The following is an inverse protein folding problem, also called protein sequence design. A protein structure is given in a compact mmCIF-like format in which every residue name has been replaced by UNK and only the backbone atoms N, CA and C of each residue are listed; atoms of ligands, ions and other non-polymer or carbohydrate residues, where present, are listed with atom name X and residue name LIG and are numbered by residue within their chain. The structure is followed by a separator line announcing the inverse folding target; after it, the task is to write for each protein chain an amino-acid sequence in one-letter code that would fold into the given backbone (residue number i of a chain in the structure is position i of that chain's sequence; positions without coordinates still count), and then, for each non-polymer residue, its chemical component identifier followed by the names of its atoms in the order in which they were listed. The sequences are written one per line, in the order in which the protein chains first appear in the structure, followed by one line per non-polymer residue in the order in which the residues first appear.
data_IF_567862787140
#
_entry.id   IF_567862787140
#
_cell.length_a   1.000
_cell.length_b   1.000
_cell.length_c   1.000
_cell.angle_alpha   90.00
_cell.angle_beta   90.00
_cell.angle_gamma   90.00
#
_symmetry.space_group_name_H-M   'P 1'
#
loop_
_entity.id
_entity.type
_entity.pdbx_description
1 polymer ?
#
# COMPACT_ATOMS: atom_id res chain seq x y z
N UNK A 1 -1.16 1.97 -9.90
CA UNK A 1 -0.49 3.09 -10.05
C UNK A 1 -1.30 4.25 -10.62
N UNK A 2 -1.24 5.05 -9.53
CA UNK A 2 -2.01 6.38 -9.82
C UNK A 2 -1.04 7.06 -10.65
N UNK A 3 -1.26 8.22 -11.12
CA UNK A 3 -1.07 9.07 -12.34
C UNK A 3 -1.65 11.01 -12.34
N UNK A 4 -1.24 12.23 -12.24
CA UNK A 4 -1.72 12.90 -12.69
C UNK A 4 -0.58 13.76 -13.10
N UNK A 5 -0.43 14.36 -14.37
CA UNK A 5 0.52 15.33 -14.88
C UNK A 5 1.91 14.36 -14.60
N UNK A 6 2.17 13.19 -15.26
CA UNK A 6 3.31 12.29 -15.54
C UNK A 6 3.73 11.85 -17.04
N UNK A 7 3.17 12.97 -17.84
CA UNK A 7 3.47 12.56 -19.22
C UNK A 7 5.30 12.40 -19.30
N UNK A 8 5.79 12.52 -18.57
CA UNK A 8 7.80 12.66 -18.91
C UNK A 8 8.05 11.36 -18.12
N UNK A 9 7.37 10.67 -17.39
CA UNK A 9 7.64 9.59 -16.16
C UNK A 9 6.68 8.36 -16.37
N UNK A 10 5.71 8.52 -16.71
CA UNK A 10 4.70 7.11 -17.17
C UNK A 10 4.77 6.13 -17.55
N UNK A 11 5.51 6.26 -19.16
CA UNK A 11 6.16 5.39 -20.02
C UNK A 11 7.31 4.53 -18.84
N UNK A 12 8.49 5.27 -18.55
CA UNK A 12 9.12 4.85 -17.88
C UNK A 12 8.89 3.90 -16.46
N UNK A 13 7.81 3.88 -16.21
CA UNK A 13 7.57 3.21 -14.43
C UNK A 13 6.55 2.60 -15.21
N UNK A 14 5.49 2.45 -15.99
CA UNK A 14 5.04 1.43 -16.89
C UNK A 14 6.34 0.40 -17.27
N UNK A 15 7.05 0.38 -17.83
CA UNK A 15 8.27 -0.64 -18.64
C UNK A 15 9.19 -0.88 -17.33
N UNK A 16 9.66 -0.41 -16.58
CA UNK A 16 10.20 -0.88 -15.33
C UNK A 16 9.55 -2.02 -14.37
N UNK A 17 7.99 -1.75 -14.33
CA UNK A 17 7.14 -2.58 -13.95
C UNK A 17 7.17 -3.65 -14.62
N UNK A 18 6.74 -3.30 -15.74
CA UNK A 18 7.13 -5.08 -16.72
C UNK A 18 8.06 -5.89 -16.85
N UNK A 19 9.20 -4.99 -16.57
CA UNK A 19 10.59 -5.90 -16.80
C UNK A 19 10.73 -6.11 -15.47
N UNK A 20 10.27 -6.03 -13.97
CA UNK A 20 10.47 -6.57 -12.43
C UNK A 20 9.53 -7.32 -12.34
N UNK A 21 8.47 -7.57 -13.49
CA UNK A 21 7.54 -8.97 -13.58
C UNK A 21 8.15 -9.66 -14.03
N UNK A 22 8.72 -9.64 -15.27
CA UNK A 22 9.55 -10.51 -16.06
C UNK A 22 10.73 -10.78 -15.20
N UNK A 23 11.66 -10.18 -14.78
CA UNK A 23 12.59 -10.84 -13.86
C UNK A 23 12.56 -11.55 -12.44
N UNK A 24 11.36 -11.42 -11.90
CA UNK A 24 11.05 -12.49 -10.63
C UNK A 24 9.78 -13.10 -10.94
N UNK A 25 9.36 -13.16 -12.31
CA UNK A 25 8.37 -14.34 -12.77
C UNK A 25 7.13 -14.15 -12.50
N UNK A 26 6.35 -13.18 -12.16
CA UNK A 26 5.32 -12.71 -11.89
C UNK A 26 4.43 -12.05 -12.90
N UNK A 27 3.39 -13.04 -12.60
CA UNK A 27 2.06 -12.88 -13.59
C UNK A 27 1.16 -11.54 -13.12
N UNK A 28 1.27 -10.44 -13.69
CA UNK A 28 0.97 -9.26 -12.87
C UNK A 28 -0.02 -8.44 -14.05
N UNK A 29 -0.89 -7.34 -13.70
CA UNK A 29 -1.35 -6.49 -14.40
C UNK A 29 -0.83 -4.88 -13.66
N UNK A 30 -1.14 -3.97 -14.47
CA UNK A 30 -0.65 -2.54 -14.61
C UNK A 30 -2.12 -1.70 -14.67
N UNK A 31 -2.75 -1.79 -13.89
CA UNK A 31 -4.10 -0.60 -13.51
C UNK A 31 -3.52 0.72 -13.41
N UNK A 32 -3.29 2.05 -14.57
CA UNK A 32 -3.05 3.39 -14.28
C UNK A 32 -4.20 3.83 -14.18
N UNK A 33 -4.03 4.49 -12.85
CA UNK A 33 -5.54 5.45 -12.11
C UNK A 33 -4.75 6.91 -12.67
N UNK A 34 -5.47 7.45 -14.04
CA UNK A 34 -5.51 8.84 -14.41
C UNK A 34 -6.16 9.51 -13.82
N UNK A 35 -6.23 10.15 -12.39
CA UNK A 35 -6.06 11.32 -11.46
C UNK A 35 -6.85 12.17 -12.46
N UNK A 36 -7.47 12.43 -14.01
CA UNK A 36 -7.42 13.99 -14.08
C UNK A 36 -6.23 14.63 -14.73
N UNK A 37 -5.32 13.98 -14.98
CA UNK A 37 -4.28 14.50 -16.15
C UNK A 37 -4.79 15.32 -17.15
N UNK A 38 -4.15 16.88 -17.11
CA UNK A 38 -4.29 17.62 -18.56
C UNK A 38 -3.08 17.82 -19.42
N UNK A 39 -2.09 16.82 -19.30
CA UNK A 39 -1.07 16.57 -20.57
C UNK A 39 -1.41 15.76 -21.24
N UNK A 40 -0.24 14.58 -21.67
CA UNK A 40 -0.43 13.56 -22.63
C UNK A 40 -0.65 12.37 -21.72
N UNK A 41 -0.30 12.48 -20.63
CA UNK A 41 -0.36 11.13 -19.71
C UNK A 41 -1.30 10.23 -19.95
N UNK A 42 -2.41 10.22 -20.61
CA UNK A 42 -3.27 9.52 -20.72
C UNK A 42 -3.34 9.01 -22.12
N UNK A 43 -3.14 9.70 -23.08
CA UNK A 43 -2.42 9.05 -24.39
C UNK A 43 -1.48 8.31 -24.19
N UNK A 44 -0.17 8.44 -24.01
CA UNK A 44 0.68 7.56 -23.39
C UNK A 44 0.73 6.44 -23.36
N UNK A 45 -0.54 6.43 -21.99
CA UNK A 45 -1.15 5.36 -21.24
C UNK A 45 -1.20 4.09 -22.37
N UNK A 46 -2.35 5.02 -23.23
CA UNK A 46 -3.34 3.69 -23.86
C UNK A 46 -2.25 3.48 -25.36
N UNK A 47 -1.06 4.04 -25.74
CA UNK A 47 -0.23 3.58 -26.69
C UNK A 47 0.00 2.62 -26.49
N UNK A 48 0.44 2.64 -25.07
CA UNK A 48 1.39 1.88 -24.72
C UNK A 48 0.07 -0.17 -24.22
N UNK A 49 -1.21 0.31 -23.90
CA UNK A 49 -2.03 -0.55 -23.00
C UNK A 49 -2.36 -1.45 -24.75
N UNK A 50 -2.07 -0.98 -25.88
CA UNK A 50 -2.28 -1.53 -27.54
C UNK A 50 -4.41 -2.32 -27.59
N UNK A 51 -4.36 -2.51 -28.69
CA UNK A 51 -5.41 -3.14 -28.78
C UNK A 51 -5.69 -4.19 -28.12
N UNK A 52 -6.85 -5.07 -27.54
CA UNK A 52 -7.13 -6.42 -27.22
C UNK A 52 -6.42 -7.46 -27.61
N UNK A 53 -6.36 -8.50 -26.87
CA UNK A 53 -7.08 -8.78 -25.87
C UNK A 53 -5.97 -9.31 -24.33
N UNK A 54 -4.70 -9.25 -24.99
CA UNK A 54 -3.59 -9.51 -23.87
C UNK A 54 -3.34 -8.45 -23.00
N UNK A 55 -4.13 -7.54 -22.25
CA UNK A 55 -3.87 -6.65 -21.58
C UNK A 55 -3.02 -6.65 -20.43
N UNK A 56 -2.02 -6.72 -19.86
CA UNK A 56 -1.60 -6.29 -19.15
C UNK A 56 -1.56 -4.88 -18.12
N UNK A 57 -1.80 -4.21 -19.07
CA UNK A 57 -1.87 -2.84 -19.09
C UNK A 57 -3.53 -2.26 -18.92
N UNK A 58 -4.05 -1.89 -18.20
CA UNK A 58 -5.25 -1.25 -18.25
C UNK A 58 -5.77 0.32 -17.68
N UNK A 59 -6.48 1.05 -18.06
CA UNK A 59 -6.53 2.21 -17.76
C UNK A 59 -7.62 3.01 -17.19
N UNK A 60 -7.97 3.40 -15.68
CA UNK A 60 -9.10 3.76 -15.07
C UNK A 60 -9.11 5.56 -15.00
N UNK A 61 -10.00 6.47 -15.52
CA UNK A 61 -10.22 7.45 -15.82
C UNK A 61 -10.90 8.89 -14.71
N UNK A 62 -10.44 9.37 -13.93
CA UNK A 62 -11.21 9.90 -13.33
C UNK A 62 -11.50 11.56 -14.14
N UNK A 63 -13.00 12.09 -14.06
CA UNK A 63 -13.09 12.99 -14.86
C UNK A 63 -12.33 14.64 -14.35
N UNK A 64 -12.11 14.57 -12.82
CA UNK A 64 -11.51 15.22 -12.45
C UNK A 64 -9.88 15.00 -11.00
N UNK A 65 -9.41 15.21 -10.65
CA UNK A 65 -8.40 14.64 -9.79
C UNK A 65 -9.48 14.79 -8.19
N UNK A 66 -8.93 13.39 -7.87
CA UNK A 66 -9.98 12.79 -6.48
C UNK A 66 -8.87 12.76 -5.32
N UNK A 67 -7.19 12.74 -6.18
CA UNK A 67 -6.50 12.55 -5.27
C UNK A 67 -5.94 11.47 -4.81
N UNK A 68 -4.43 11.05 -4.42
CA UNK A 68 -3.68 9.64 -4.48
C UNK A 68 -4.48 8.33 -4.08
N UNK A 69 -4.90 8.46 -2.56
CA UNK A 69 -5.74 7.45 -2.03
C UNK A 69 -6.87 7.27 -2.61
N UNK A 70 -7.86 8.45 -2.91
CA UNK A 70 -8.75 7.74 -3.94
C UNK A 70 -8.40 6.80 -5.57
N UNK A 71 -7.47 7.42 -6.27
CA UNK A 71 -6.83 6.99 -7.62
C UNK A 71 -6.68 5.40 -7.07
N UNK A 72 -5.42 5.25 -5.51
CA UNK A 72 -5.18 3.91 -5.08
C UNK A 72 -6.01 3.03 -4.86
N UNK A 73 -7.10 3.24 -4.00
CA UNK A 73 -8.69 2.56 -3.91
C UNK A 73 -8.83 2.42 -5.24
N UNK A 74 -9.54 3.27 -5.96
CA UNK A 74 -10.38 2.88 -7.37
C UNK A 74 -9.47 1.74 -8.21
N UNK A 75 -8.34 2.34 -8.45
CA UNK A 75 -7.35 1.04 -9.06
C UNK A 75 -7.43 -0.71 -8.59
N UNK A 76 -7.60 -0.31 -6.72
CA UNK A 76 -7.73 -2.23 -6.11
C UNK A 76 -8.91 -2.34 -6.61
N UNK A 77 -10.21 -1.29 -6.82
CA UNK A 77 -11.47 -2.04 -7.12
C UNK A 77 -11.06 -2.99 -8.20
N UNK A 78 -10.37 -2.26 -9.33
CA UNK A 78 -10.53 -2.61 -10.94
C UNK A 78 -9.44 -4.13 -10.80
N UNK A 79 -8.62 -4.06 -9.95
CA UNK A 79 -7.86 -5.77 -9.95
C UNK A 79 -8.19 -6.90 -9.68
N UNK A 80 -7.57 -7.71 -10.60
CA UNK A 80 -8.20 -8.86 -10.68
C UNK A 80 -7.15 -10.31 -9.97
N UNK A 81 -5.63 -9.71 -9.55
CA UNK A 81 -4.87 -10.21 -9.29
C UNK A 81 -4.82 -10.09 -7.34
N UNK A 82 -4.43 -11.14 -6.33
CA UNK A 82 -4.68 -11.80 -5.30
C UNK A 82 -3.64 -10.79 -4.64
N UNK A 83 -2.64 -10.30 -4.86
CA UNK A 83 -1.71 -9.22 -4.20
C UNK A 83 -2.10 -7.61 -4.87
N UNK A 84 -2.18 -6.93 -4.53
CA UNK A 84 -2.00 -5.51 -4.85
C UNK A 84 -0.66 -4.72 -4.38
N UNK A 85 0.27 -3.85 -5.44
CA UNK A 85 0.87 -3.39 -4.96
C UNK A 85 0.88 -1.48 -5.06
N UNK A 86 1.10 -0.79 -4.20
CA UNK A 86 0.69 0.55 -4.61
C UNK A 86 2.31 0.95 -5.23
N UNK A 87 2.08 1.51 -6.91
CA UNK A 87 3.35 2.01 -7.21
C UNK A 87 2.83 3.46 -8.09
N UNK A 88 3.91 4.48 -7.98
CA UNK A 88 3.49 5.66 -8.23
C UNK A 88 3.90 5.53 -9.59
N UNK A 89 3.43 6.40 -10.59
CA UNK A 89 3.71 6.95 -12.00
C UNK A 89 4.85 8.01 -12.22
N UNK A 90 5.10 8.38 -11.15
CA UNK A 90 6.09 9.46 -11.42
C UNK A 90 7.68 8.50 -11.53
N UNK A 91 7.69 7.76 -11.63
CA UNK A 91 9.18 6.89 -11.67
C UNK A 91 10.32 7.00 -10.60
N UNK A 92 9.82 7.82 -9.36
CA UNK A 92 10.56 7.51 -7.88
C UNK A 92 11.01 6.25 -7.50
N UNK A 93 9.72 5.13 -7.52
CA UNK A 93 10.23 3.98 -6.73
C UNK A 93 10.28 2.69 -7.85
N UNK A 94 11.38 2.12 -7.83
CA UNK A 94 12.12 1.04 -8.20
C UNK A 94 11.35 -0.08 -8.34
N UNK A 95 10.51 -1.18 -8.69
CA UNK A 95 9.52 -1.76 -8.77
C UNK A 95 10.20 -3.08 -8.19
N UNK A 96 11.41 -3.11 -8.73
CA UNK A 96 12.08 -4.41 -8.64
C UNK A 96 12.42 -4.55 -6.80
N UNK A 97 13.40 -3.71 -6.57
CA UNK A 97 12.90 -2.93 -4.59
C UNK A 97 12.13 -3.61 -4.01
N UNK A 98 10.36 -3.89 -3.99
CA UNK A 98 9.75 -4.53 -3.42
C UNK A 98 9.25 -5.99 -4.13
N UNK A 99 8.90 -6.30 -5.44
CA UNK A 99 8.74 -7.45 -6.35
C UNK A 99 9.57 -8.53 -5.70
N UNK A 100 11.23 -8.09 -5.16
CA UNK A 100 11.88 -9.77 -4.59
C UNK A 100 11.72 -10.21 -3.50
N UNK A 101 11.04 -8.93 -2.89
CA UNK A 101 9.82 -9.74 -1.52
C UNK A 101 8.67 -10.50 -1.90
N UNK A 102 8.17 -10.32 -3.49
CA UNK A 102 7.15 -11.17 -3.34
C UNK A 102 6.81 -12.54 -2.89
N UNK A 103 7.57 -13.40 -2.98
CA UNK A 103 7.61 -15.23 -1.81
C UNK A 103 7.10 -14.86 -0.42
N UNK A 104 7.35 -13.48 0.11
CA UNK A 104 7.18 -13.79 1.78
C UNK A 104 5.73 -13.61 2.09
N UNK A 105 5.09 -13.50 0.60
CA UNK A 105 3.19 -13.10 0.84
C UNK A 105 2.59 -14.71 0.91
N UNK A 106 3.55 -15.76 0.59
CA UNK A 106 3.09 -17.13 1.17
C UNK A 106 3.11 -16.97 2.69
N UNK A 107 4.06 -16.23 3.68
CA UNK A 107 4.61 -16.17 5.12
C UNK A 107 3.70 -15.74 5.46
N UNK A 108 3.19 -14.26 4.62
CA UNK A 108 2.22 -13.44 5.37
C UNK A 108 1.46 -12.70 4.58
N UNK A 109 0.78 -11.64 4.95
CA UNK A 109 -0.72 -10.98 4.39
C UNK A 109 -0.34 -9.74 3.80
N UNK A 110 0.63 -9.17 4.77
CA UNK A 110 1.33 -7.60 3.91
C UNK A 110 3.36 -7.98 3.92
N UNK A 111 3.23 -7.30 2.75
CA UNK A 111 4.88 -6.89 2.54
C UNK A 111 5.06 -5.43 2.71
N UNK A 112 6.11 -4.87 4.07
CA UNK A 112 6.13 -3.51 4.28
C UNK A 112 7.14 -2.93 3.84
N UNK A 113 7.54 -2.03 3.02
CA UNK A 113 9.36 -1.52 3.02
C UNK A 113 9.50 -0.37 3.47
N UNK A 114 10.81 -0.68 4.35
CA UNK A 114 11.23 0.52 4.54
C UNK A 114 12.41 1.13 3.94
N UNK A 115 12.71 2.48 3.91
CA UNK A 115 13.85 3.07 3.61
C UNK A 115 14.97 2.79 4.62
N UNK A 116 16.07 2.03 3.72
CA UNK A 116 17.28 1.96 4.56
C UNK A 116 18.25 3.45 4.38
N UNK A 117 18.43 3.73 3.12
CA UNK A 117 18.99 4.40 2.87
C UNK A 117 18.84 5.99 3.04
N UNK A 118 18.56 6.39 4.01
CA UNK A 118 18.08 7.86 4.38
C UNK A 118 18.51 8.98 3.83
N UNK A 119 19.73 9.04 4.01
CA UNK A 119 20.57 10.09 3.05
C UNK A 119 20.76 10.55 1.88
N UNK A 120 19.43 10.48 1.17
CA UNK A 120 18.91 10.56 -0.19
C UNK A 120 18.06 11.65 -0.06
N UNK A 121 17.83 11.56 0.90
CA UNK A 121 16.42 12.86 1.61
C UNK A 121 17.48 13.87 2.35
N UNK A 122 16.44 15.15 2.45
CA UNK A 122 16.73 15.95 3.49
C UNK A 122 16.16 15.81 4.74
N UNK A 123 17.60 15.88 5.57
CA UNK A 123 17.48 16.17 7.22
C UNK A 123 15.83 16.30 7.76
N UNK A 124 15.33 17.34 7.02
CA UNK A 124 14.13 17.91 8.08
C UNK A 124 13.18 17.04 7.75
N UNK A 125 13.04 16.38 6.09
CA UNK A 125 12.02 15.42 5.70
C UNK A 125 12.33 14.39 6.86
N UNK A 126 13.64 13.66 7.17
CA UNK A 126 13.89 12.52 7.48
C UNK A 126 13.25 12.66 8.80
N UNK A 127 13.49 14.03 9.79
CA UNK A 127 12.70 14.16 11.20
C UNK A 127 11.13 14.81 11.18
N UNK A 128 10.66 14.92 9.87
CA UNK A 128 9.14 14.94 10.38
C UNK A 128 8.94 13.38 9.68
N UNK A 129 9.41 12.77 8.92
CA UNK A 129 8.77 11.41 8.75
C UNK A 129 9.05 10.83 10.01
N UNK A 130 10.00 10.71 11.05
CA UNK A 130 10.50 9.85 11.81
C UNK A 130 9.29 10.50 12.93
N UNK A 131 8.97 11.74 13.33
CA UNK A 131 7.94 11.90 14.06
C UNK A 131 7.03 11.53 14.21
N UNK A 132 6.08 11.39 12.75
CA UNK A 132 4.88 11.48 12.17
C UNK A 132 4.81 9.82 12.47
N UNK A 133 6.09 8.93 12.37
CA UNK A 133 6.04 7.28 12.56
C UNK A 133 6.02 7.66 14.09
N UNK A 134 6.66 7.80 14.70
CA UNK A 134 7.10 7.96 16.24
C UNK A 134 5.33 8.03 16.95
N UNK A 135 4.49 8.94 16.47
CA UNK A 135 2.65 9.36 16.24
C UNK A 135 2.12 8.09 16.36
N UNK A 136 2.03 7.57 15.15
CA UNK A 136 1.74 6.49 14.50
C UNK A 136 1.86 5.49 15.62
N UNK A 137 2.72 5.19 15.45
CA UNK A 137 3.52 3.75 16.29
C UNK A 137 2.74 3.85 17.92
N UNK A 138 3.01 5.11 18.83
CA UNK A 138 2.41 5.35 19.77
C UNK A 138 1.14 5.45 19.86
N UNK A 139 0.38 5.82 18.99
CA UNK A 139 -1.43 5.78 18.99
C UNK A 139 -1.97 4.65 18.96
N UNK A 140 -1.35 3.79 17.95
CA UNK A 140 -1.65 2.76 17.57
C UNK A 140 -1.36 1.15 18.17
N UNK A 141 -0.37 1.28 18.80
CA UNK A 141 0.16 0.73 19.66
C UNK A 141 0.81 -0.66 18.21
N UNK A 142 1.89 0.46 17.52
CA UNK A 142 2.10 -0.67 16.35
C UNK A 142 3.58 -0.56 16.46
N UNK A 143 4.25 -0.80 15.74
CA UNK A 143 5.77 -0.82 15.20
C UNK A 143 6.29 -1.02 13.76
N UNK A 144 6.16 0.20 12.69
CA UNK A 144 6.65 0.26 11.60
C UNK A 144 7.94 1.36 11.69
N UNK A 145 8.71 0.83 10.79
CA UNK A 145 9.82 1.75 10.14
C UNK A 145 9.39 2.35 9.25
N UNK A 146 8.42 2.42 8.51
CA UNK A 146 8.09 3.11 7.93
C UNK A 146 6.29 2.78 7.46
N UNK A 147 5.91 3.93 7.28
CA UNK A 147 4.29 3.60 7.00
C UNK A 147 3.70 4.06 5.49
N UNK A 148 4.40 4.49 4.53
CA UNK A 148 3.97 5.32 3.53
C UNK A 148 5.24 4.65 2.13
N UNK A 149 5.45 3.57 2.35
CA UNK A 149 6.05 2.43 1.16
C UNK A 149 5.35 1.98 0.02
N UNK A 150 5.93 1.25 -0.95
CA UNK A 150 5.24 0.85 -1.72
C UNK A 150 4.70 -0.82 -1.31
N UNK A 151 3.56 -0.67 -0.72
CA UNK A 151 3.31 -2.03 0.55
C UNK A 151 2.95 -3.15 -0.90
N UNK A 152 3.35 -4.52 -0.41
CA UNK A 152 2.42 -5.59 -0.92
C UNK A 152 0.64 -5.82 -0.08
N UNK A 153 0.08 -5.98 -0.24
CA UNK A 153 -1.45 -6.26 0.16
C UNK A 153 -1.86 -7.56 -0.52
N UNK A 154 -2.24 -8.51 0.37
CA UNK A 154 -3.64 -9.34 -0.07
C UNK A 154 -5.04 -8.65 -0.73
N UNK A 155 -5.42 -8.85 -1.72
CA UNK A 155 -6.39 -7.74 -2.37
C UNK A 155 -7.09 -7.56 -1.16
N UNK A 156 -7.78 -8.93 -0.97
CA UNK A 156 -9.01 -8.88 0.37
C UNK A 156 -8.72 -8.16 1.62
N UNK A 157 -7.48 -7.55 1.93
CA UNK A 157 -7.50 -6.91 3.37
C UNK A 157 -8.10 -5.09 2.18
N UNK A 158 -7.65 -4.58 1.96
CA UNK A 158 -8.17 -3.29 1.00
C UNK A 158 -9.62 -3.55 0.58
N UNK A 159 -10.28 -4.71 0.04
CA UNK A 159 -11.50 -4.84 -0.39
C UNK A 159 -12.31 -4.90 1.13
N UNK A 160 -11.97 -5.48 1.87
CA UNK A 160 -12.72 -5.67 3.37
C UNK A 160 -13.04 -4.21 4.22
N UNK A 161 -11.75 -3.22 4.26
CA UNK A 161 -11.57 -2.31 4.22
C UNK A 161 -10.99 -1.31 3.98
N UNK A 162 -11.39 -0.74 2.64
CA UNK A 162 -11.17 0.60 1.74
C UNK A 162 -10.29 1.70 2.36
N UNK A 163 -9.56 2.42 1.87
CA UNK A 163 -9.01 3.83 2.73
C UNK A 163 -10.07 5.18 2.40
N UNK A 164 -10.14 5.58 3.22
CA UNK A 164 -11.12 7.12 3.11
C UNK A 164 -10.16 8.12 3.18
N UNK A 165 -8.84 7.54 3.53
CA UNK A 165 -8.13 9.22 2.79
C UNK A 165 -7.54 9.43 1.52
N UNK A 166 -7.76 10.71 0.93
CA UNK A 166 -7.71 10.98 -0.25
C UNK A 166 -6.37 11.62 -0.86
N UNK A 167 -5.60 12.19 0.24
CA UNK A 167 -4.23 11.93 0.27
C UNK A 167 -3.24 10.96 0.77
N UNK A 168 -1.91 11.50 1.39
CA UNK A 168 -0.88 10.47 1.31
C UNK A 168 -1.33 10.04 2.66
N UNK A 169 -2.36 10.03 3.78
CA UNK A 169 -2.09 9.19 4.70
C UNK A 169 -2.87 7.41 4.41
N UNK A 170 -3.59 8.18 3.41
CA UNK A 170 -4.41 6.64 2.97
C UNK A 170 -3.46 5.27 3.16
N UNK A 171 -1.89 5.30 3.05
CA UNK A 171 -1.11 4.46 3.16
C UNK A 171 -0.88 3.80 4.71
N UNK A 172 -0.37 4.77 5.43
CA UNK A 172 -0.67 4.86 6.95
C UNK A 172 -1.89 4.14 7.41
N UNK A 173 -3.02 4.58 7.15
CA UNK A 173 -4.49 4.18 7.18
C UNK A 173 -4.70 2.71 6.82
N UNK A 174 -4.01 2.12 5.98
CA UNK A 174 -4.35 0.88 5.26
C UNK A 174 -3.65 -0.33 6.44
N UNK A 175 -2.27 0.33 6.76
CA UNK A 175 -1.36 -0.83 7.13
C UNK A 175 -1.56 -1.07 9.11
N UNK A 176 -2.41 0.76 9.05
CA UNK A 176 -2.74 0.30 10.69
C UNK A 176 -4.25 -0.63 10.85
N UNK A 177 -5.06 -0.29 9.80
CA UNK A 177 -6.01 -1.10 9.81
C UNK A 177 -5.94 -2.65 9.33
N UNK A 178 -4.76 -2.83 8.49
CA UNK A 178 -4.69 -4.06 8.13
C UNK A 178 -3.98 -4.76 9.60
N UNK A 179 -2.76 -4.40 10.33
CA UNK A 179 -2.58 -4.87 11.85
C UNK A 179 -3.49 -4.99 12.97
N UNK A 180 -4.19 -3.71 12.25
CA UNK A 180 -5.45 -4.12 13.81
C UNK A 180 -6.50 -4.78 13.40
N UNK A 181 -7.17 -5.36 12.24
CA UNK A 181 -7.32 -6.42 12.06
C UNK A 181 -6.78 -7.84 11.82
N UNK A 182 -5.55 -8.36 12.57
CA UNK A 182 -4.88 -9.36 13.15
C UNK A 182 -4.22 -9.71 12.02
N UNK A 183 -4.15 -8.80 10.35
CA UNK A 183 -3.43 -9.45 9.10
C UNK A 183 -2.04 -9.26 9.86
N UNK A 184 -1.12 -10.68 9.15
CA UNK A 184 0.84 -10.44 9.52
C UNK A 184 1.38 -10.14 8.56
N UNK A 185 2.08 -9.43 8.86
CA UNK A 185 3.31 -8.70 7.79
C UNK A 185 4.79 -8.79 8.25
N UNK A 186 5.42 -8.51 7.27
CA UNK A 186 6.56 -8.46 7.01
C UNK A 186 6.76 -7.22 6.82
N UNK A 187 8.39 -6.58 7.40
CA UNK A 187 9.23 -5.39 6.98
C UNK A 187 10.33 -5.62 6.18
N UNK A 188 10.65 -5.50 5.27
CA UNK A 188 11.77 -5.59 4.57
C UNK A 188 12.47 -4.16 4.04
N UNK A 189 14.09 -3.54 3.82
CA UNK A 189 14.38 -2.82 3.73
C UNK A 189 14.30 -2.60 2.03
N UNK A 190 14.17 -1.30 1.67
CA UNK A 190 14.26 -0.63 0.51
C UNK A 190 14.80 0.38 0.25
N UNK A 191 15.36 0.31 -1.01
CA UNK A 191 16.13 1.25 -1.73
C UNK A 191 15.38 2.28 -2.17
N UNK A 192 15.38 3.51 -1.49
CA UNK A 192 14.93 4.60 -2.24
C UNK A 192 16.12 5.10 -3.44
N UNK A 193 15.57 5.38 -4.89
CA UNK A 193 16.71 6.44 -5.80
C UNK A 193 16.40 7.97 -5.55
N UNK A 194 17.58 8.20 -6.20
CA UNK A 194 17.95 9.53 -6.04
C UNK A 194 16.81 10.57 -7.58
N UNK A 195 15.43 11.31 -6.86
CA UNK A 195 14.67 11.49 -7.75
C UNK A 195 15.32 13.04 -9.10
N UNK A 196 15.35 11.95 -10.40
CA UNK A 196 15.63 12.83 -11.41
C UNK A 196 15.03 14.22 -11.45
N UNK A 197 14.04 14.47 -11.41
CA UNK A 197 13.79 15.35 -12.02
C UNK A 197 12.14 16.21 -10.96
N UNK A 198 11.89 16.97 -10.38
CA UNK A 198 10.54 17.21 -10.12
C UNK A 198 10.48 18.49 -8.84
N UNK A 199 9.72 18.67 -8.46
CA UNK A 199 9.39 19.25 -6.79
C UNK A 199 8.60 18.42 -6.27
N UNK A 200 8.71 18.17 -5.11
CA UNK A 200 7.72 16.99 -4.01
C UNK A 200 6.62 18.27 -3.52
N UNK A 201 5.29 17.89 -3.93
CA UNK A 201 4.17 18.35 -3.77
C UNK A 201 3.55 17.93 -2.27
N UNK A 202 4.50 17.32 -1.56
CA UNK A 202 3.93 16.66 -0.42
C UNK A 202 3.58 17.30 0.55
N UNK A 203 4.52 18.54 1.14
CA UNK A 203 3.89 19.33 2.16
C UNK A 203 3.54 20.56 1.49
N UNK A 204 2.14 20.60 1.74
CA UNK A 204 1.10 21.85 1.66
C UNK A 204 0.24 22.19 3.21
N UNK A 205 -0.22 23.76 3.43
CA UNK A 205 -1.25 23.67 5.19
C UNK A 205 -2.39 22.70 4.53
N UNK A 206 -2.99 22.59 3.46
CA UNK A 206 -4.08 21.88 2.95
C UNK A 206 -3.75 20.42 2.97
N UNK A 207 -2.51 19.89 3.08
CA UNK A 207 -2.55 18.52 2.76
C UNK A 207 -2.09 17.75 4.15
N UNK A 208 -1.76 18.67 5.19
CA UNK A 208 -1.13 18.79 6.67
C UNK A 208 -2.86 18.51 7.31
N UNK A 209 -2.90 19.34 6.96
CA UNK A 209 -4.77 19.72 7.87
C UNK A 209 -5.41 18.44 7.41
N UNK A 210 -5.49 17.60 6.19
CA UNK A 210 -5.96 16.78 5.71
C UNK A 210 -5.66 15.06 6.36
N UNK A 211 -4.35 15.22 6.63
CA UNK A 211 -3.51 13.95 7.76
C UNK A 211 -3.88 14.30 8.51
N UNK A 212 -4.26 15.39 9.59
CA UNK A 212 -4.63 15.44 11.08
C UNK A 212 -5.80 14.84 10.92
N UNK A 213 -7.17 15.60 9.86
CA UNK A 213 -8.45 14.86 9.93
C UNK A 213 -8.39 13.69 10.15
N UNK A 214 -7.89 12.92 8.94
CA UNK A 214 -8.17 11.54 8.60
C UNK A 214 -7.30 10.56 9.73
N UNK A 215 -6.49 11.23 10.10
CA UNK A 215 -5.71 10.63 11.68
C UNK A 215 -6.80 10.34 12.81
N UNK A 216 -7.18 11.76 12.98
CA UNK A 216 -8.25 11.89 14.20
C UNK A 216 -8.92 10.67 13.96
N UNK A 217 -10.02 10.98 12.58
CA UNK A 217 -10.93 9.79 12.21
C UNK A 217 -10.26 8.24 12.24
N UNK A 218 -9.67 8.14 11.96
CA UNK A 218 -9.06 6.28 12.31
C UNK A 218 -8.54 6.06 13.95
N UNK A 219 -8.07 6.98 14.63
CA UNK A 219 -8.57 7.15 16.34
C UNK A 219 -9.47 6.72 16.29
N UNK A 220 -10.18 7.74 16.06
CA UNK A 220 -12.13 7.64 16.65
C UNK A 220 -12.93 6.38 15.99
N UNK A 221 -12.37 5.51 14.30
CA UNK A 221 -12.85 4.32 14.41
C UNK A 221 -12.26 3.44 15.06
N UNK A 222 -11.05 3.38 15.23
CA UNK A 222 -10.18 2.02 16.15
C UNK A 222 -10.55 1.96 17.41
N UNK A 223 -10.34 3.00 18.13
CA UNK A 223 -10.58 3.38 19.86
C UNK A 223 -12.41 3.44 19.95
N UNK A 224 -13.00 4.34 19.59
CA UNK A 224 -14.29 4.64 19.49
C UNK A 224 -15.46 4.10 18.82
N UNK A 225 -15.25 2.83 18.42
CA UNK A 225 -16.04 1.90 17.38
C UNK A 225 -16.44 0.54 17.79
N UNK A 226 -16.98 0.31 19.48
CA UNK A 226 -16.95 -1.07 19.63
C UNK A 226 -17.47 -2.49 18.84
N UNK A 227 -18.47 -1.75 17.59
CA UNK A 227 -19.03 -2.64 16.96
C UNK A 227 -17.69 -3.23 16.17
N UNK A 228 -17.28 -1.78 15.51
CA UNK A 228 -16.11 -2.54 14.50
C UNK A 228 -15.01 -3.22 15.12
N UNK A 229 -14.94 -3.02 16.49
CA UNK A 229 -13.76 -3.46 16.76
C UNK A 229 -13.92 -5.22 16.84
N UNK A 230 -15.07 -5.69 17.43
CA UNK A 230 -15.55 -7.11 17.20
C UNK A 230 -15.71 -7.88 16.17
N UNK A 231 -15.64 -7.11 14.34
CA UNK A 231 -15.89 -7.52 13.39
C UNK A 231 -14.27 -7.89 12.79
N UNK A 232 -13.42 -7.56 13.63
CA UNK A 232 -11.89 -7.04 13.15
C UNK A 232 -11.51 -8.48 13.01
N UNK A 233 -11.40 -8.94 12.05
CA UNK A 233 -10.65 -10.81 12.26
C UNK A 233 -10.27 -10.82 10.19
N UNK A 234 -9.14 -11.54 9.90
CA UNK A 234 -8.02 -11.53 9.14
C UNK A 234 -9.83 -12.27 8.07
N UNK A 235 -9.27 -12.15 7.34
CA UNK A 235 -10.64 -13.14 6.27
C UNK A 235 -10.60 -13.99 5.76
N UNK A 236 -11.34 -15.34 5.94
CA UNK A 236 -11.15 -16.49 6.08
C UNK A 236 -9.72 -16.78 4.16
N UNK A 237 -8.99 -17.59 4.40
CA UNK A 237 -7.70 -18.08 3.84
C UNK A 237 -6.85 -17.50 3.97
N UNK A 238 -7.05 -16.34 4.24
CA UNK A 238 -5.50 -15.66 4.44
C UNK A 238 -4.47 -16.44 5.32
N UNK A 239 -3.58 -15.80 5.17
CA UNK A 239 -2.06 -16.73 5.89
C UNK A 239 -2.51 -16.50 7.65
N UNK A 240 -2.87 -15.10 7.75
CA UNK A 240 -3.06 -14.76 9.21
C UNK A 240 -4.57 -15.66 9.70
N UNK A 241 -5.36 -15.72 8.93
CA UNK A 241 -6.62 -16.71 9.03
C UNK A 241 -6.14 -18.01 9.48
N UNK A 242 -5.65 -18.67 9.01
CA UNK A 242 -4.82 -20.30 8.99
C UNK A 242 -3.93 -20.58 9.55
N UNK A 243 -2.86 -19.55 10.12
CA UNK A 243 -2.45 -19.28 11.18
C UNK A 243 -3.02 -18.92 12.62
N UNK A 244 -3.94 -18.20 12.95
CA UNK A 244 -4.69 -18.21 13.92
C UNK A 244 -5.78 -19.47 14.27
N UNK A 245 -6.65 -20.36 13.18
CA UNK A 245 -7.01 -21.67 13.56
C UNK A 245 -6.12 -22.55 13.80
N UNK A 246 -5.10 -22.60 13.60
CA UNK A 246 -4.01 -23.62 13.90
C UNK A 246 -3.33 -23.32 15.31
N UNK A 247 -3.28 -22.35 15.69
CA UNK A 247 -3.10 -21.53 17.21
C UNK A 247 -4.59 -21.90 18.30
N UNK A 248 -5.52 -21.75 17.32
CA UNK A 248 -6.51 -22.44 18.63
C UNK A 248 -7.13 -23.88 18.41
N UNK A 249 -6.83 -24.44 18.01
CA UNK A 249 -6.19 -26.34 17.60
C UNK A 249 -5.35 -26.60 18.16
N UNK A 250 -4.49 -25.97 18.71
CA UNK A 250 -2.72 -26.09 19.55
C UNK A 250 -3.62 -26.30 21.12
N UNK A 251 -4.08 -25.06 21.18
CA UNK A 251 -4.86 -24.38 22.58
C UNK A 251 -5.31 -25.41 23.51
N UNK A 252 -6.86 -25.90 22.75
CA UNK A 252 -7.66 -26.99 22.87
C UNK A 252 -7.20 -28.19 23.43
N UNK A 253 -6.03 -28.20 22.87
CA UNK A 253 -4.85 -30.14 22.68
C UNK A 253 -4.45 -29.92 24.17
N UNK A 254 -3.82 -28.21 24.70
CA UNK A 254 -3.08 -27.99 26.12
C UNK A 254 -4.01 -28.01 27.17
N UNK A 255 -5.18 -27.63 27.12
CA UNK A 255 -5.87 -27.46 28.27
C UNK A 255 -6.46 -29.45 28.75
N UNK A 256 -6.59 -30.20 27.88
CA UNK A 256 -6.67 -31.88 27.94
C UNK A 256 -5.60 -32.37 28.68
N UNK A 257 -4.57 -31.89 28.99
CA UNK A 257 -3.44 -32.22 29.49
C UNK A 257 -2.93 -32.30 31.02
N UNK A 258 -3.56 -31.12 31.21
CA UNK A 258 -3.02 -30.41 32.87
C UNK A 258 -3.99 -30.65 33.33
N UNK A 259 -5.40 -31.54 33.44
CA UNK A 259 -6.10 -30.99 34.32
C UNK A 259 -6.29 -32.91 35.29
N UNK A 260 -5.69 -33.98 34.92
CA UNK A 260 -5.73 -34.76 35.63
C UNK A 260 -3.91 -34.97 36.21
N UNK A 261 -3.68 -34.28 37.67
CA UNK A 261 -3.18 -34.70 38.66
C UNK A 261 -3.29 -34.02 39.74
#
# INVERSE_FOLDING_TARGET
MPALNEADNIEGAIRDTLEAFSEYGLKGEIIVVNDGSTDETAKIVDELAGPEPAHLIRMVHHRTPRGLGMAFRDGTMEARGDVVAFMPGDGENDPGEIMRYFSLMDQVDMVVPFVYNKDVRPKSRNLISTVFRMIVNLTFGVNFNYTNGTVLYRRVILNSNPNRSRGFFFQTENVVRAVWSGYLFAEVPYRLEVRGAGESKAISWKSLAEVIRNYLALIKEIYLSPEKRASRKPAPGTVSDLRRRETQDIGFGVEGKYSRE
#
